data_IF_769989041478
#
_entry.id   IF_769989041478
#
_cell.length_a   1.000
_cell.length_b   1.000
_cell.length_c   1.000
_cell.angle_alpha   90.00
_cell.angle_beta   90.00
_cell.angle_gamma   90.00
#
_symmetry.space_group_name_H-M   'P 1'
#
loop_
_entity.id
_entity.type
_entity.pdbx_description
1 polymer ?
#
# COMPACT_ATOMS: atom_id res chain seq x y z
N UNK A 1 0.17 13.01 -7.85
CA UNK A 1 -0.11 11.69 -8.89
C UNK A 1 -0.54 10.76 -8.21
N UNK A 2 -1.91 10.51 -8.74
CA UNK A 2 -3.11 9.43 -8.19
C UNK A 2 -2.06 8.06 -7.70
N UNK A 3 -2.56 7.70 -6.01
CA UNK A 3 -1.82 6.72 -5.29
C UNK A 3 -2.66 5.26 -5.97
N UNK A 4 -1.27 4.72 -6.56
CA UNK A 4 -1.75 3.16 -7.51
C UNK A 4 -2.27 2.23 -5.77
N UNK A 5 -2.96 1.09 -6.25
CA UNK A 5 -3.46 0.36 -5.26
C UNK A 5 -1.99 -0.28 -4.22
N UNK A 6 -0.34 -0.37 -4.90
CA UNK A 6 0.62 -0.82 -4.07
C UNK A 6 0.83 0.43 -2.86
N UNK A 7 0.64 1.63 -3.46
CA UNK A 7 1.07 2.60 -3.03
C UNK A 7 -0.14 3.12 -1.54
N UNK A 8 -1.11 2.92 -1.89
CA UNK A 8 -2.27 3.03 -0.33
C UNK A 8 -2.02 1.57 0.29
N UNK A 9 -1.39 0.45 -0.30
CA UNK A 9 -1.18 -1.02 0.24
C UNK A 9 -0.25 -0.66 1.79
N UNK A 10 0.82 0.07 0.86
CA UNK A 10 2.49 0.27 1.61
C UNK A 10 2.36 1.40 2.81
N UNK A 11 0.77 2.48 2.47
CA UNK A 11 0.26 3.12 3.39
C UNK A 11 -0.20 2.78 4.64
N UNK A 12 -0.87 1.85 4.10
CA UNK A 12 -1.35 1.20 5.32
C UNK A 12 -0.45 0.37 6.06
N UNK A 13 0.11 -0.74 5.32
CA UNK A 13 0.71 -1.32 5.68
C UNK A 13 2.43 -0.95 6.80
N UNK A 14 3.03 0.19 6.29
CA UNK A 14 3.97 1.18 7.05
C UNK A 14 3.65 1.44 8.31
N UNK A 15 2.25 1.88 8.72
CA UNK A 15 1.82 2.43 9.67
C UNK A 15 2.04 1.01 10.86
N UNK A 16 1.67 0.04 10.71
CA UNK A 16 1.84 -1.26 11.30
C UNK A 16 2.99 -1.41 11.68
N UNK A 17 3.84 -1.55 10.55
CA UNK A 17 5.31 -1.81 10.60
C UNK A 17 6.28 -0.77 11.07
N UNK A 18 6.27 0.49 11.54
CA UNK A 18 6.52 1.49 12.27
C UNK A 18 6.24 0.87 13.96
N UNK A 19 5.00 0.33 14.12
CA UNK A 19 4.86 0.37 15.47
C UNK A 19 5.81 -0.90 15.73
N UNK A 20 5.34 -2.09 14.81
CA UNK A 20 6.00 -3.17 14.93
C UNK A 20 7.69 -3.13 14.89
N UNK A 21 8.49 -2.15 14.32
CA UNK A 21 9.92 -1.81 14.04
C UNK A 21 10.14 -0.46 14.59
N UNK A 22 10.05 -0.68 15.86
CA UNK A 22 10.82 0.55 16.83
C UNK A 22 12.60 0.94 15.88
N UNK A 23 12.86 0.22 15.31
CA UNK A 23 14.16 0.69 14.30
C UNK A 23 14.28 1.04 12.79
N UNK A 24 14.53 2.02 12.34
CA UNK A 24 14.64 2.82 11.33
C UNK A 24 14.96 2.28 10.00
N UNK A 25 14.86 1.49 9.11
CA UNK A 25 14.98 0.88 8.48
C UNK A 25 14.14 0.40 7.30
N UNK A 26 13.61 1.68 6.87
CA UNK A 26 12.83 2.12 5.50
C UNK A 26 12.70 0.81 4.65
N UNK A 27 14.33 0.83 4.26
CA UNK A 27 14.56 -0.14 2.65
C UNK A 27 13.94 -1.37 3.16
N UNK A 28 14.38 -1.79 4.49
CA UNK A 28 13.40 -3.00 4.76
C UNK A 28 12.01 -3.10 4.73
N UNK A 29 10.89 -2.01 5.43
CA UNK A 29 9.86 -1.59 5.68
C UNK A 29 9.33 -2.09 4.00
N UNK A 30 10.20 -1.15 3.11
CA UNK A 30 9.32 -1.13 1.58
C UNK A 30 9.83 -2.36 1.15
N UNK A 31 10.68 -3.20 1.14
CA UNK A 31 11.16 -4.68 0.83
C UNK A 31 10.14 -5.22 1.20
N UNK A 32 9.70 -5.49 2.54
CA UNK A 32 8.38 -6.60 3.30
C UNK A 32 6.95 -6.34 2.56
N UNK A 33 6.75 -4.51 2.47
CA UNK A 33 5.75 -4.57 1.37
C UNK A 33 5.51 -4.75 0.33
N UNK A 34 6.84 -4.93 -0.39
CA UNK A 34 6.84 -5.58 -1.76
C UNK A 34 6.41 -6.66 -2.03
N UNK A 35 7.30 -7.75 -0.62
CA UNK A 35 7.02 -9.73 -1.10
C UNK A 35 5.55 -9.61 -0.03
N UNK A 36 5.44 -9.24 0.66
CA UNK A 36 3.29 -9.06 1.56
C UNK A 36 2.82 -8.91 0.17
N UNK A 37 3.04 -8.02 -0.70
CA UNK A 37 2.02 -7.64 -1.62
C UNK A 37 1.91 -8.77 -2.86
N UNK A 38 3.24 -8.98 -2.78
CA UNK A 38 2.75 -10.56 -3.95
C UNK A 38 2.71 -12.04 -3.64
N UNK A 39 2.30 -11.97 -1.84
CA UNK A 39 1.84 -12.95 -1.13
C UNK A 39 0.20 -13.25 -0.69
N UNK A 40 -0.19 -11.78 -0.77
CA UNK A 40 -1.39 -11.07 -0.63
C UNK A 40 -2.39 -11.85 -1.65
N UNK A 41 -3.23 -12.15 -0.45
CA UNK A 41 -4.71 -13.25 -1.66
C UNK A 41 -5.08 -11.98 -2.80
N UNK A 42 -5.61 -12.36 -3.65
CA UNK A 42 -6.61 -11.83 -4.60
C UNK A 42 -7.82 -10.61 -4.42
N UNK A 43 -8.48 -10.95 -3.52
CA UNK A 43 -9.29 -10.02 -2.77
C UNK A 43 -9.02 -8.87 -2.03
N UNK A 44 -7.72 -9.17 -1.78
CA UNK A 44 -6.98 -7.93 -1.13
C UNK A 44 -6.55 -7.32 -2.06
N UNK A 45 -5.90 -7.49 -3.30
CA UNK A 45 -5.21 -7.04 -4.32
C UNK A 45 -6.39 -6.42 -4.95
N UNK A 46 -7.45 -7.02 -5.28
CA UNK A 46 -8.75 -6.16 -6.09
C UNK A 46 -9.19 -5.50 -5.41
N UNK A 47 -10.02 -5.52 -3.62
CA UNK A 47 -10.11 -4.34 -3.04
C UNK A 47 -9.54 -2.85 -3.17
N UNK A 48 -7.55 -3.31 -2.85
CA UNK A 48 -7.21 -2.17 -3.42
C UNK A 48 -6.84 -0.97 -4.36
N UNK A 49 -6.81 -1.96 -5.79
CA UNK A 49 -7.18 -2.15 -6.86
C UNK A 49 -8.54 -1.26 -7.39
N UNK A 50 -9.52 -1.48 -6.73
CA UNK A 50 -10.86 -0.71 -6.78
C UNK A 50 -11.04 0.54 -5.76
N UNK A 51 -9.84 1.12 -4.62
CA UNK A 51 -9.78 1.44 -3.95
C UNK A 51 -9.13 3.07 -4.89
N UNK A 52 -7.72 2.08 -5.41
CA UNK A 52 -7.04 2.99 -6.16
C UNK A 52 -7.71 3.76 -7.64
N UNK A 53 -8.72 2.74 -7.80
CA UNK A 53 -9.71 3.40 -9.22
C UNK A 53 -10.21 4.47 -8.78
N UNK A 54 -11.05 4.55 -7.72
CA UNK A 54 -11.76 5.92 -7.28
C UNK A 54 -11.35 6.80 -6.65
N UNK A 55 -10.06 6.76 -6.38
CA UNK A 55 -8.93 7.76 -5.63
C UNK A 55 -8.32 8.30 -6.95
N UNK A 56 -7.95 7.82 -8.05
CA UNK A 56 -7.57 7.98 -9.39
C UNK A 56 -8.70 9.33 -9.98
N UNK A 57 -10.29 8.58 -10.06
CA UNK A 57 -11.00 9.24 -10.59
C UNK A 57 -11.70 10.70 -9.83
N UNK A 58 -11.56 10.64 -8.08
CA UNK A 58 -11.01 11.72 -7.70
C UNK A 58 -10.55 12.82 -7.56
N UNK A 59 -9.32 11.71 -7.67
CA UNK A 59 -8.11 13.40 -8.47
C UNK A 59 -8.55 13.32 -9.57
N UNK A 60 -8.85 13.06 -10.81
CA UNK A 60 -9.42 13.67 -11.62
C UNK A 60 -9.98 14.77 -11.89
N UNK A 61 -11.20 14.28 -10.45
CA UNK A 61 -12.20 15.35 -10.50
C UNK A 61 -11.87 16.68 -9.91
N UNK A 62 -11.12 16.91 -9.07
CA UNK A 62 -10.48 17.56 -8.14
C UNK A 62 -9.40 18.57 -8.87
#
# INVERSE_FOLDING_TARGET
RPLNAFMLYRKAYQNRAKELWKHRNHQIISQMCGKSWNLESESIRNQFNAWAKIEREKHQEA
#
